data_IF_407612743697
#
_entry.id   IF_407612743697
#
_cell.length_a   1.000
_cell.length_b   1.000
_cell.length_c   1.000
_cell.angle_alpha   90.00
_cell.angle_beta   90.00
_cell.angle_gamma   90.00
#
_symmetry.space_group_name_H-M   'P 1'
#
loop_
_entity.id
_entity.type
_entity.pdbx_description
1 polymer ?
#
# COMPACT_ATOMS: atom_id res chain seq x y z
N UNK A 1 -17.98 26.89 6.08
CA UNK A 1 -17.50 25.59 6.37
C UNK A 1 -17.78 24.16 6.59
N UNK A 2 -18.14 23.58 5.26
CA UNK A 2 -18.90 22.06 5.50
C UNK A 2 -18.45 21.51 6.09
N UNK A 3 -18.59 20.39 7.06
CA UNK A 3 -17.90 19.48 7.71
C UNK A 3 -17.20 18.38 6.68
N UNK A 4 -16.00 18.71 6.55
CA UNK A 4 -15.22 17.92 5.41
C UNK A 4 -15.58 16.28 5.53
N UNK A 5 -16.30 15.73 5.41
CA UNK A 5 -16.03 13.88 5.64
C UNK A 5 -14.95 13.63 5.53
N UNK A 6 -14.35 13.25 6.95
CA UNK A 6 -13.18 12.18 6.53
C UNK A 6 -13.06 11.34 5.50
N UNK A 7 -12.28 10.98 4.72
CA UNK A 7 -12.15 9.46 4.10
C UNK A 7 -11.58 8.57 5.39
N UNK A 8 -11.89 7.12 4.56
CA UNK A 8 -11.43 5.91 5.36
C UNK A 8 -10.03 5.82 5.91
N UNK A 9 -9.38 6.39 5.01
CA UNK A 9 -7.50 6.51 5.51
C UNK A 9 -7.33 7.35 6.02
N UNK A 10 -7.97 8.49 6.52
CA UNK A 10 -7.79 9.86 7.54
C UNK A 10 -8.19 9.21 8.56
N UNK A 11 -9.47 8.96 8.78
CA UNK A 11 -10.37 8.59 10.17
C UNK A 11 -9.51 6.87 10.34
N UNK A 12 -8.88 6.35 9.80
CA UNK A 12 -7.81 5.02 10.21
C UNK A 12 -6.92 5.92 11.17
N UNK A 13 -6.07 6.71 10.70
CA UNK A 13 -4.47 7.69 11.16
C UNK A 13 -4.85 8.15 11.62
N UNK A 14 -6.52 8.80 12.60
CA UNK A 14 -6.86 9.69 13.49
C UNK A 14 -6.73 8.66 14.78
N UNK A 15 -6.60 7.25 14.57
CA UNK A 15 -6.83 6.37 16.16
C UNK A 15 -5.53 5.57 15.85
N UNK A 16 -4.62 5.97 17.61
CA UNK A 16 -3.50 5.41 17.55
C UNK A 16 -3.38 4.18 18.01
N UNK A 17 -3.50 3.36 17.52
CA UNK A 17 -3.23 1.91 17.59
C UNK A 17 -2.49 1.33 16.33
N UNK A 18 -1.87 0.13 16.85
CA UNK A 18 -0.86 -0.99 15.79
C UNK A 18 -2.04 -1.10 14.88
N UNK A 19 -1.04 -0.86 13.49
CA UNK A 19 -1.69 -0.88 11.91
C UNK A 19 -0.97 -1.77 11.01
N UNK A 20 -1.78 -2.80 10.52
CA UNK A 20 -0.87 -4.25 9.99
C UNK A 20 -1.81 -3.86 8.49
N UNK A 21 -1.02 -3.32 7.38
CA UNK A 21 -1.06 -3.12 5.92
C UNK A 21 -0.89 -4.17 4.98
N UNK A 22 -1.49 -5.89 4.77
CA UNK A 22 -1.44 -5.87 3.75
C UNK A 22 -0.96 -5.53 2.25
N UNK A 23 -0.17 -5.52 1.45
CA UNK A 23 -0.35 -5.65 -0.04
C UNK A 23 -0.23 -7.28 -0.54
N UNK A 24 -1.72 -7.11 -1.72
CA UNK A 24 -2.19 -7.71 -2.27
C UNK A 24 -1.86 -7.70 -3.80
N UNK A 25 -1.66 -8.27 -4.57
CA UNK A 25 -1.16 -8.47 -6.38
C UNK A 25 -2.84 -8.43 -6.83
N UNK A 26 -3.31 -7.68 -7.45
CA UNK A 26 -4.69 -8.00 -8.24
C UNK A 26 -4.40 -8.85 -9.24
N UNK A 27 -5.36 -9.81 -9.33
CA UNK A 27 -5.60 -11.34 -10.13
C UNK A 27 -4.32 -12.35 -9.86
N UNK A 28 -4.00 -11.99 -8.50
CA UNK A 28 -2.76 -13.58 -8.40
C UNK A 28 -3.54 -14.63 -7.00
N UNK A 29 -3.09 -15.44 -6.98
CA UNK A 29 -2.69 -16.30 -8.12
C UNK A 29 -3.63 -16.56 -9.40
N UNK A 30 -4.90 -16.59 -8.80
CA UNK A 30 -5.53 -16.42 -10.50
C UNK A 30 -6.22 -15.09 -10.19
N UNK A 31 -7.22 -15.31 -11.49
CA UNK A 31 -7.83 -13.66 -12.06
C UNK A 31 -8.47 -12.76 -10.85
N UNK A 32 -9.59 -14.18 -10.65
CA UNK A 32 -10.97 -13.90 -9.39
C UNK A 32 -10.44 -13.85 -8.28
N UNK A 33 -9.09 -13.78 -7.63
CA UNK A 33 -8.79 -14.39 -6.23
C UNK A 33 -8.55 -13.32 -5.34
N UNK A 34 -8.24 -12.04 -5.91
CA UNK A 34 -8.08 -10.37 -5.24
C UNK A 34 -9.24 -10.38 -4.18
N UNK A 35 -10.58 -11.01 -4.90
CA UNK A 35 -12.34 -10.71 -4.00
C UNK A 35 -11.64 -11.11 -2.87
N UNK A 36 -11.48 -12.82 -2.33
CA UNK A 36 -11.77 -13.02 -1.88
C UNK A 36 -10.31 -13.08 -0.84
N UNK A 37 -9.31 -12.93 -1.50
CA UNK A 37 -8.08 -12.68 -0.67
C UNK A 37 -8.33 -11.31 0.28
N UNK A 38 -8.65 -10.31 0.03
CA UNK A 38 -9.14 -8.92 0.69
C UNK A 38 -10.21 -9.02 1.67
N UNK A 39 -11.02 -9.73 1.32
CA UNK A 39 -11.82 -9.78 2.59
C UNK A 39 -11.50 -10.95 3.52
N UNK A 40 -10.88 -11.89 3.05
CA UNK A 40 -10.17 -12.51 4.44
C UNK A 40 -9.09 -12.15 4.63
N UNK A 41 -8.42 -10.79 4.32
CA UNK A 41 -7.34 -9.96 4.80
C UNK A 41 -7.92 -8.89 6.00
N UNK A 42 -9.20 -8.61 5.41
CA UNK A 42 -10.29 -7.49 6.30
C UNK A 42 -10.50 -8.53 7.57
N UNK A 43 -11.30 -9.66 7.04
CA UNK A 43 -11.68 -10.49 8.52
C UNK A 43 -10.62 -10.63 9.44
N UNK A 44 -9.35 -11.09 8.94
CA UNK A 44 -8.47 -11.39 9.84
C UNK A 44 -7.79 -10.05 10.64
N UNK A 45 -7.79 -8.75 10.17
CA UNK A 45 -7.59 -7.54 11.50
C UNK A 45 -7.06 -6.97 10.30
N UNK A 46 -6.37 -6.52 8.84
CA UNK A 46 -6.04 -5.75 8.46
C UNK A 46 -6.61 -4.58 8.86
N UNK A 47 -5.45 -3.58 8.66
CA UNK A 47 -6.50 -2.28 9.22
C UNK A 47 -6.65 -1.40 7.74
N UNK A 48 -5.62 -1.64 6.93
CA UNK A 48 -5.76 -0.84 5.80
C UNK A 48 -5.24 -2.08 4.26
N UNK A 49 -5.74 -2.00 3.23
CA UNK A 49 -5.60 -3.14 2.40
C UNK A 49 -4.73 -2.54 1.36
N UNK A 50 -3.53 -2.53 0.57
CA UNK A 50 -2.72 -2.07 -0.69
C UNK A 50 -3.16 -3.08 -1.74
N UNK A 51 -3.43 -2.64 -2.56
CA UNK A 51 -3.94 -3.44 -3.87
C UNK A 51 -3.16 -3.42 -5.21
N UNK A 52 -2.01 -4.10 -5.50
CA UNK A 52 -0.94 -3.94 -6.52
C UNK A 52 -1.71 -4.09 -8.36
N UNK A 53 -1.72 -3.06 -8.56
CA UNK A 53 -1.43 -3.39 -10.04
C UNK A 53 -0.82 -3.58 -10.81
N UNK A 54 -0.95 -4.63 -11.57
CA UNK A 54 0.23 -5.55 -12.25
C UNK A 54 0.69 -4.54 -13.17
N UNK A 55 2.10 -4.59 -13.56
CA UNK A 55 2.54 -4.06 -14.59
C UNK A 55 3.67 -4.77 -15.24
N UNK A 56 4.08 -4.21 -16.63
CA UNK A 56 5.13 -5.25 -17.12
C UNK A 56 6.61 -4.98 -16.54
N UNK A 57 6.62 -3.79 -16.49
CA UNK A 57 8.15 -2.71 -16.23
C UNK A 57 8.16 -2.70 -14.82
N UNK A 58 8.23 -3.36 -13.75
CA UNK A 58 7.85 -3.06 -12.31
C UNK A 58 9.43 -2.26 -11.41
N UNK A 59 9.81 -1.82 -11.80
CA UNK A 59 11.25 -0.75 -11.79
C UNK A 59 11.32 -1.07 -10.19
N UNK A 60 10.16 -0.36 -9.16
CA UNK A 60 10.23 -0.34 -8.00
C UNK A 60 9.78 -1.61 -6.89
N UNK A 61 9.29 -2.34 -7.63
CA UNK A 61 9.03 -4.15 -7.13
C UNK A 61 10.18 -5.05 -6.69
N UNK A 62 10.10 -5.49 -5.91
CA UNK A 62 11.09 -7.06 -5.68
C UNK A 62 10.51 -8.23 -6.50
N UNK A 63 11.45 -9.04 -6.93
CA UNK A 63 11.62 -10.31 -7.76
C UNK A 63 10.32 -10.95 -6.98
N UNK A 64 9.70 -11.46 -6.12
CA UNK A 64 8.53 -11.54 -5.56
C UNK A 64 7.14 -11.01 -6.24
N UNK A 65 7.27 -10.26 -6.21
CA UNK A 65 6.25 -8.95 -6.71
C UNK A 65 6.17 -9.03 -7.70
N UNK A 66 7.48 -8.91 -8.65
CA UNK A 66 7.47 -9.02 -9.90
C UNK A 66 6.80 -10.27 -10.65
N UNK A 67 7.50 -11.35 -9.94
CA UNK A 67 6.64 -12.78 -10.31
C UNK A 67 4.97 -12.46 -10.64
N UNK A 68 4.53 -12.32 -9.00
CA UNK A 68 3.28 -11.82 -8.88
C UNK A 68 2.13 -11.38 -9.92
N UNK A 69 3.25 -10.28 -10.15
CA UNK A 69 2.49 -9.03 -11.08
C UNK A 69 2.69 -9.91 -12.77
N UNK A 70 3.93 -10.65 -13.05
CA UNK A 70 3.65 -11.63 -14.46
C UNK A 70 2.75 -12.20 -14.66
N UNK A 71 2.46 -12.98 -13.16
CA UNK A 71 1.39 -14.26 -13.20
C UNK A 71 0.12 -13.45 -13.44
N UNK A 72 -0.14 -12.68 -12.51
CA UNK A 72 -1.53 -11.84 -12.57
C UNK A 72 -1.64 -11.21 -14.24
N UNK A 73 -1.11 -10.32 -14.84
CA UNK A 73 -0.71 -10.26 -16.17
C UNK A 73 -1.06 -11.19 -17.66
N UNK A 74 -0.20 -12.58 -17.24
CA UNK A 74 -0.73 -13.54 -17.52
C UNK A 74 -1.97 -14.32 -17.66
N UNK A 75 -3.01 -14.04 -16.37
CA UNK A 75 -4.24 -14.54 -15.69
C UNK A 75 -5.17 -13.69 -16.90
N UNK A 76 -4.70 -12.17 -17.30
CA UNK A 76 -5.47 -11.27 -18.19
C UNK A 76 -6.09 -10.20 -17.52
N UNK A 77 -5.52 -9.62 -16.26
CA UNK A 77 -5.92 -8.63 -15.29
C UNK A 77 -5.93 -7.46 -16.17
N UNK A 78 -6.85 -6.79 -15.66
CA UNK A 78 -6.92 -5.49 -16.53
C UNK A 78 -7.47 -4.36 -15.41
N UNK A 79 -6.73 -2.47 -15.27
CA UNK A 79 -8.00 -1.99 -14.54
C UNK A 79 -9.35 -2.14 -14.50
N UNK A 80 -9.88 -2.26 -15.92
CA UNK A 80 -11.18 -2.55 -15.30
C UNK A 80 -11.28 -3.60 -14.03
N UNK A 81 -10.89 -4.44 -14.56
CA UNK A 81 -11.59 -5.91 -13.92
C UNK A 81 -10.98 -5.38 -12.41
N UNK A 82 -10.07 -4.59 -12.29
CA UNK A 82 -9.48 -4.36 -10.42
C UNK A 82 -10.46 -3.70 -10.40
N UNK A 83 -10.60 -2.36 -10.94
CA UNK A 83 -12.15 -1.49 -10.69
C UNK A 83 -12.96 -2.24 -9.95
N UNK A 84 -13.72 -3.37 -10.99
CA UNK A 84 -15.10 -4.42 -10.97
C UNK A 84 -14.75 -4.83 -9.81
N UNK A 85 -13.50 -5.73 -9.30
CA UNK A 85 -13.19 -6.21 -7.79
C UNK A 85 -13.13 -5.47 -6.77
N UNK A 86 -12.45 -4.52 -6.76
CA UNK A 86 -13.06 -3.36 -5.74
C UNK A 86 -14.56 -3.14 -5.13
N UNK A 87 -15.47 -2.65 -6.71
CA UNK A 87 -16.81 -2.88 -6.39
C UNK A 87 -17.27 -3.89 -5.43
N UNK A 88 -16.86 -5.26 -5.85
CA UNK A 88 -17.28 -5.86 -5.21
C UNK A 88 -16.92 -6.44 -3.97
N UNK A 89 -15.59 -5.85 -3.54
CA UNK A 89 -15.33 -6.42 -1.93
C UNK A 89 -15.44 -5.36 -1.51
N UNK A 90 -16.30 -3.77 -1.57
CA UNK A 90 -17.05 -2.95 -0.73
C UNK A 90 -18.23 -3.17 -0.74
N UNK A 91 -18.78 -4.55 -1.03
CA UNK A 91 -20.40 -4.83 -0.80
C UNK A 91 -19.91 -5.54 1.15
N UNK A 92 -18.79 -6.07 0.73
CA UNK A 92 -18.23 -6.75 2.13
C UNK A 92 -17.58 -6.64 2.90
N UNK A 93 -16.71 -5.51 2.80
CA UNK A 93 -16.18 -4.39 3.71
C UNK A 93 -15.80 -3.42 3.47
N UNK A 94 -15.31 -2.29 4.78
CA UNK A 94 -15.37 -0.92 4.49
C UNK A 94 -13.70 -0.51 4.82
N UNK A 95 -12.84 -1.40 5.06
CA UNK A 95 -11.59 -1.25 5.60
C UNK A 95 -10.46 -0.56 4.32
N UNK A 96 -10.16 0.43 4.72
CA UNK A 96 -9.31 1.47 3.64
C UNK A 96 -8.57 0.16 2.95
N UNK A 97 -9.02 1.30 1.31
CA UNK A 97 -7.89 0.54 0.13
C UNK A 97 -7.01 1.46 -0.72
N UNK A 98 -6.30 1.36 -0.91
CA UNK A 98 -5.06 2.08 -1.41
C UNK A 98 -4.88 1.10 -3.00
N UNK A 99 -5.10 1.66 -4.52
CA UNK A 99 -4.06 0.89 -5.49
C UNK A 99 -2.76 1.47 -5.52
N UNK A 100 -1.49 0.34 -5.58
CA UNK A 100 -0.69 0.76 -5.88
C UNK A 100 -0.05 0.44 -7.19
N UNK A 101 0.73 1.06 -7.73
CA UNK A 101 1.08 1.07 -9.00
C UNK A 101 1.36 1.74 -10.53
N UNK A 102 2.01 1.51 -11.25
CA UNK A 102 2.76 3.00 -11.60
C UNK A 102 2.22 3.76 -12.67
N UNK A 103 2.46 5.26 -13.33
CA UNK A 103 1.73 6.05 -13.27
C UNK A 103 1.59 6.08 -14.75
N UNK A 104 2.18 5.07 -15.49
CA UNK A 104 2.02 5.24 -16.94
C UNK A 104 0.49 4.39 -17.83
N UNK A 105 0.26 3.38 -17.08
CA UNK A 105 -1.28 3.09 -16.90
C UNK A 105 -2.35 4.26 -16.82
N UNK A 106 -1.96 5.14 -15.79
CA UNK A 106 -2.96 6.14 -15.67
C UNK A 106 -2.66 7.22 -16.58
N UNK A 107 -1.87 7.47 -17.37
CA UNK A 107 -2.05 8.58 -18.23
C UNK A 107 -2.08 7.87 -19.33
N UNK A 108 -2.47 6.64 -19.79
CA UNK A 108 -2.91 5.86 -20.84
C UNK A 108 -4.52 6.34 -20.79
N UNK A 109 -5.00 5.63 -19.87
CA UNK A 109 -6.64 6.30 -18.97
C UNK A 109 -6.78 7.57 -19.45
N UNK A 110 -5.68 8.43 -18.89
CA UNK A 110 -6.01 10.10 -18.37
C UNK A 110 -6.97 10.21 -17.11
N UNK A 111 -6.24 11.10 -16.82
CA UNK A 111 -6.51 11.17 -14.34
C UNK A 111 -7.61 11.03 -14.72
N UNK A 112 -8.59 12.07 -14.97
CA UNK A 112 -10.39 12.23 -14.94
C UNK A 112 -10.93 11.15 -14.73
N UNK A 113 -10.23 9.88 -15.46
CA UNK A 113 -11.25 8.71 -15.84
C UNK A 113 -11.10 7.63 -15.24
N UNK A 114 -9.28 7.89 -14.54
CA UNK A 114 -8.75 6.54 -13.75
C UNK A 114 -9.51 7.12 -12.52
N UNK A 115 -9.33 8.86 -11.81
CA UNK A 115 -9.88 8.96 -10.49
C UNK A 115 -11.01 8.71 -10.67
N UNK A 116 -12.35 9.15 -11.85
CA UNK A 116 -14.05 8.43 -11.42
C UNK A 116 -14.08 6.97 -11.56
N UNK A 117 -13.56 6.18 -11.84
CA UNK A 117 -13.15 5.11 -11.41
C UNK A 117 -13.26 4.45 -10.19
N UNK A 118 -11.69 5.23 -9.45
CA UNK A 118 -11.68 4.74 -8.12
C UNK A 118 -12.60 5.11 -7.41
N UNK A 119 -13.36 6.47 -7.58
CA UNK A 119 -14.20 7.28 -6.94
C UNK A 119 -15.76 5.85 -6.56
N UNK A 120 -16.35 5.47 -7.85
CA UNK A 120 -17.21 4.42 -8.09
C UNK A 120 -16.88 3.41 -7.82
N UNK A 121 -15.61 2.68 -7.69
CA UNK A 121 -15.46 1.80 -7.27
C UNK A 121 -15.21 1.73 -5.59
N UNK A 122 -15.04 2.53 -4.89
CA UNK A 122 -14.94 2.60 -3.58
C UNK A 122 -13.12 2.98 -3.07
N UNK A 123 -12.35 3.06 -4.14
CA UNK A 123 -10.46 3.63 -3.67
C UNK A 123 -10.65 4.19 -2.96
N UNK A 124 -9.92 4.60 -1.94
CA UNK A 124 -9.97 5.66 -0.95
C UNK A 124 -8.11 6.04 -1.10
N UNK A 125 -7.35 5.66 -1.68
CA UNK A 125 -5.91 6.45 -1.93
C UNK A 125 -5.05 5.84 -3.06
N UNK A 126 -4.37 6.35 -3.91
CA UNK A 126 -3.52 5.80 -4.58
C UNK A 126 -2.04 6.18 -3.91
N UNK A 127 -1.21 5.25 -4.75
CA UNK A 127 0.73 4.81 -4.32
C UNK A 127 0.86 5.24 -5.80
N UNK A 128 1.77 5.58 -5.83
CA UNK A 128 2.30 5.72 -7.21
C UNK A 128 4.20 5.92 -7.15
N UNK A 129 5.25 4.81 -7.34
CA UNK A 129 6.33 5.01 -6.78
C UNK A 129 6.65 5.87 -7.98
N UNK A 130 6.42 5.80 -9.18
CA UNK A 130 7.21 6.48 -10.45
C UNK A 130 6.70 7.97 -10.50
N UNK A 131 6.10 8.51 -10.02
CA UNK A 131 5.16 9.75 -9.79
C UNK A 131 6.28 10.91 -9.00
N UNK A 132 7.38 11.49 -10.11
CA UNK A 132 8.10 12.08 -9.84
C UNK A 132 7.81 13.92 -8.54
N UNK A 133 8.16 14.37 -7.41
CA UNK A 133 7.29 14.93 -6.83
C UNK A 133 7.36 16.52 -7.84
N UNK A 134 8.18 16.53 -8.18
CA UNK A 134 7.93 17.98 -8.96
C UNK A 134 6.95 17.89 -10.67
N UNK A 135 6.31 16.58 -10.38
CA UNK A 135 5.22 16.45 -11.23
C UNK A 135 4.21 16.36 -10.74
N UNK A 136 4.07 15.97 -9.27
CA UNK A 136 2.70 15.47 -9.16
C UNK A 136 1.75 16.15 -8.41
N UNK A 137 2.20 17.62 -7.83
CA UNK A 137 1.01 18.66 -7.55
C UNK A 137 0.31 18.50 -8.01
N UNK A 138 -0.11 18.66 -9.26
CA UNK A 138 -1.20 18.40 -10.36
C UNK A 138 -2.16 17.32 -10.14
N UNK A 139 -1.65 16.35 -9.91
CA UNK A 139 -2.20 15.28 -10.36
C UNK A 139 -2.85 14.84 -8.48
N UNK A 140 -1.55 15.13 -7.61
CA UNK A 140 -2.46 14.77 -6.28
C UNK A 140 -3.60 16.18 -5.64
N UNK A 141 -3.64 17.73 -6.09
CA UNK A 141 -4.76 18.46 -6.46
C UNK A 141 -6.10 17.79 -6.80
N UNK A 142 -6.17 17.19 -7.93
CA UNK A 142 -7.14 16.40 -8.62
C UNK A 142 -7.69 15.67 -8.20
N UNK A 143 -6.75 14.18 -7.26
CA UNK A 143 -6.80 13.34 -6.62
C UNK A 143 -7.67 13.59 -5.28
N UNK A 144 -7.35 15.14 -4.78
CA UNK A 144 -7.73 14.97 -3.23
C UNK A 144 -9.47 15.60 -3.13
N UNK A 145 -9.25 16.75 -4.92
CA UNK A 145 -10.60 16.79 -4.79
C UNK A 145 -11.36 16.12 -5.18
N UNK A 146 -11.22 15.01 -5.56
CA UNK A 146 -12.29 13.45 -5.89
C UNK A 146 -11.94 13.01 -4.22
N UNK A 147 -12.23 13.16 -3.29
CA UNK A 147 -11.82 12.81 -1.86
C UNK A 147 -11.00 11.41 -1.94
N UNK A 148 -9.69 10.99 -3.30
CA UNK A 148 -8.55 10.28 -2.73
C UNK A 148 -7.33 10.56 -2.36
N UNK A 149 -7.20 9.58 -1.73
CA UNK A 149 -5.92 10.11 -0.75
C UNK A 149 -4.42 9.69 -1.59
N UNK A 150 -3.90 10.76 -2.23
CA UNK A 150 -2.50 10.51 -2.78
C UNK A 150 -1.37 10.42 -1.45
N UNK A 151 -0.68 9.05 -1.72
CA UNK A 151 0.19 8.55 -1.00
C UNK A 151 1.57 8.69 -1.65
N UNK A 152 2.62 9.40 -1.13
CA UNK A 152 3.63 9.48 -1.88
C UNK A 152 4.60 8.57 -1.09
N UNK A 153 5.73 8.52 -1.77
CA UNK A 153 7.00 7.79 -1.05
C UNK A 153 8.33 8.83 -0.46
N UNK A 154 9.32 8.62 0.53
CA UNK A 154 9.93 8.96 0.75
C UNK A 154 11.16 7.97 1.33
N UNK A 155 12.18 7.83 1.03
CA UNK A 155 13.51 7.13 1.08
C UNK A 155 14.29 7.49 2.15
N UNK A 156 15.40 6.52 2.28
CA UNK A 156 16.49 6.88 3.29
C UNK A 156 17.31 8.02 3.15
N UNK A 157 17.83 8.44 1.52
CA UNK A 157 18.15 9.28 1.26
C UNK A 157 17.20 10.59 0.81
N UNK A 158 16.00 10.60 0.87
CA UNK A 158 15.41 11.89 0.76
C UNK A 158 15.85 12.55 1.76
N UNK A 159 16.31 14.30 1.40
CA UNK A 159 16.22 15.28 1.94
C UNK A 159 15.15 16.07 3.13
N UNK A 160 15.64 16.29 4.14
CA UNK A 160 14.28 17.02 5.59
C UNK A 160 13.62 17.74 4.46
N UNK A 161 14.16 18.65 3.66
CA UNK A 161 13.06 19.95 3.34
C UNK A 161 12.11 18.66 2.20
N UNK A 162 12.59 17.85 1.24
CA UNK A 162 12.17 17.28 0.41
C UNK A 162 10.99 16.14 1.27
N UNK A 163 11.04 16.04 2.26
CA UNK A 163 10.22 14.70 3.09
C UNK A 163 9.00 15.61 3.60
N UNK A 164 9.12 16.97 3.89
CA UNK A 164 8.29 18.12 4.43
C UNK A 164 7.54 18.10 3.81
N UNK A 165 8.17 18.87 2.12
CA UNK A 165 7.03 19.02 0.93
C UNK A 165 6.17 17.48 0.58
N UNK A 166 6.47 16.77 0.87
CA UNK A 166 5.94 15.57 0.28
C UNK A 166 4.96 15.12 1.03
N UNK A 167 4.74 15.30 2.81
CA UNK A 167 3.68 15.17 3.44
C UNK A 167 2.88 16.08 3.21
N UNK A 168 3.47 17.62 2.86
CA UNK A 168 2.40 18.89 2.83
C UNK A 168 1.51 18.64 1.51
N UNK A 169 2.15 18.26 0.58
CA UNK A 169 1.32 17.42 -0.72
C UNK A 169 0.59 16.41 -0.27
N UNK A 170 0.88 15.13 -0.04
CA UNK A 170 0.44 13.92 0.17
C UNK A 170 -1.14 14.31 1.32
N UNK A 171 -0.76 15.17 2.48
CA UNK A 171 -1.52 15.38 3.18
C UNK A 171 -2.45 14.63 4.01
N UNK A 172 -2.65 13.02 3.76
CA UNK A 172 -2.95 12.01 4.36
C UNK A 172 -2.01 11.31 4.97
N UNK A 173 -1.58 10.72 4.32
CA UNK A 173 -0.36 9.24 4.48
C UNK A 173 0.55 9.91 3.79
N UNK A 174 1.86 9.13 3.79
CA UNK A 174 2.88 9.22 3.10
C UNK A 174 3.34 7.75 3.29
N UNK A 175 4.29 7.05 2.31
CA UNK A 175 5.37 5.79 2.44
C UNK A 175 6.12 6.15 2.52
N UNK A 176 7.58 5.43 4.05
CA UNK A 176 8.37 5.53 4.01
C UNK A 176 9.19 3.65 3.43
N UNK A 177 9.83 4.02 2.91
CA UNK A 177 10.49 3.06 1.48
C UNK A 177 11.75 2.55 2.72
N UNK A 178 11.61 1.45 3.44
CA UNK A 178 12.84 0.76 4.14
C UNK A 178 13.87 -0.25 2.75
N UNK A 179 15.10 0.09 2.75
CA UNK A 179 15.78 -0.52 2.18
C UNK A 179 16.36 -2.05 2.60
N UNK A 180 15.38 -2.46 3.27
CA UNK A 180 15.77 -3.88 3.73
C UNK A 180 15.92 -5.37 2.79
N UNK A 181 16.37 -4.81 1.19
CA UNK A 181 16.17 -6.19 0.75
C UNK A 181 16.80 -6.15 -0.37
N UNK A 182 17.25 -5.06 -1.50
CA UNK A 182 17.81 -4.98 -2.85
C UNK A 182 19.01 -4.72 -3.36
N UNK A 183 19.85 -5.00 -2.46
CA UNK A 183 21.01 -5.26 -2.15
C UNK A 183 21.74 -6.46 -1.92
N UNK A 184 22.37 -7.60 -1.69
CA UNK A 184 22.68 -8.28 -0.63
C UNK A 184 23.63 -8.49 0.07
N UNK A 185 24.24 -7.00 0.43
CA UNK A 185 24.76 -6.28 1.51
C UNK A 185 24.24 -5.91 2.62
N UNK A 186 24.80 -6.84 3.82
CA UNK A 186 24.25 -6.08 4.99
C UNK A 186 22.94 -4.88 4.94
N UNK A 187 21.96 -5.48 5.80
CA UNK A 187 20.91 -4.94 6.70
C UNK A 187 21.12 -3.96 6.95
N UNK A 188 21.02 -2.66 6.53
CA UNK A 188 21.53 -1.28 7.51
C UNK A 188 20.85 -1.45 8.76
N UNK A 189 21.92 -1.00 9.92
CA UNK A 189 21.45 -1.91 11.02
C UNK A 189 20.43 -1.32 11.52
N UNK A 190 19.64 -1.92 12.49
CA UNK A 190 18.03 -1.49 13.16
C UNK A 190 18.59 -0.04 13.27
N UNK A 191 19.28 0.32 13.78
CA UNK A 191 20.08 1.89 14.02
C UNK A 191 19.81 2.25 13.26
N UNK A 192 20.57 2.73 12.14
CA UNK A 192 20.49 3.40 10.92
C UNK A 192 18.89 3.34 10.16
N UNK A 193 17.98 2.44 9.97
CA UNK A 193 16.46 2.33 10.32
C UNK A 193 15.66 3.30 10.97
N UNK A 194 16.23 3.10 12.41
CA UNK A 194 15.93 3.74 13.33
C UNK A 194 15.67 5.49 13.14
N UNK A 195 17.07 5.71 12.71
CA UNK A 195 17.86 7.06 12.67
C UNK A 195 16.61 7.73 11.72
N UNK A 196 16.38 7.06 10.14
CA UNK A 196 15.71 7.05 9.31
C UNK A 196 14.54 7.78 9.94
N UNK A 197 13.79 6.52 10.10
CA UNK A 197 12.11 6.86 10.92
C UNK A 197 11.85 8.16 11.58
N UNK A 198 13.00 8.52 12.67
CA UNK A 198 13.06 9.54 13.49
C UNK A 198 13.47 10.79 12.41
N UNK A 199 14.02 10.71 11.38
CA UNK A 199 13.90 12.24 10.37
C UNK A 199 12.98 12.22 9.76
N UNK A 200 12.47 10.99 9.22
CA UNK A 200 10.93 10.84 8.98
C UNK A 200 9.56 11.78 9.64
N UNK A 201 9.85 11.12 10.68
CA UNK A 201 8.80 11.75 12.25
C UNK A 201 8.86 13.16 12.32
N UNK A 202 10.01 13.53 12.47
CA UNK A 202 10.58 15.10 12.88
C UNK A 202 10.11 15.98 11.72
N UNK A 203 9.98 15.48 10.29
CA UNK A 203 10.56 16.41 8.96
C UNK A 203 8.82 16.33 8.63
N UNK A 204 8.09 15.29 8.90
CA UNK A 204 6.75 15.08 8.34
C UNK A 204 5.22 15.02 9.23
N UNK A 205 4.75 16.31 8.37
CA UNK A 205 3.70 16.62 9.19
C UNK A 205 2.45 15.83 8.74
N UNK A 206 2.53 14.38 8.15
CA UNK A 206 1.26 13.44 7.92
C UNK A 206 1.49 12.37 8.86
N UNK A 207 0.79 11.47 9.02
CA UNK A 207 1.11 10.19 9.38
C UNK A 207 2.14 9.05 8.55
N UNK A 208 2.83 8.46 8.33
CA UNK A 208 3.41 7.71 7.73
C UNK A 208 3.73 5.87 7.86
N UNK A 209 3.47 5.37 6.78
CA UNK A 209 3.53 3.58 7.50
C UNK A 209 5.20 3.15 6.71
N UNK A 210 5.60 2.26 6.75
CA UNK A 210 6.68 1.83 6.62
C UNK A 210 6.60 0.00 5.43
N UNK A 211 6.96 0.10 4.54
CA UNK A 211 7.39 -1.30 3.91
C UNK A 211 8.35 -1.11 3.59
N UNK A 212 8.01 -3.10 2.90
CA UNK A 212 9.60 -3.78 2.93
C UNK A 212 10.30 -4.33 3.47
N UNK A 213 10.90 -5.57 3.49
CA UNK A 213 11.14 -6.37 4.40
C UNK A 213 10.60 -6.24 5.68
N UNK A 214 8.96 -6.60 5.96
CA UNK A 214 8.41 -6.79 7.12
C UNK A 214 7.88 -8.56 6.74
N UNK A 215 8.09 -9.14 7.58
CA UNK A 215 7.78 -10.41 7.89
C UNK A 215 7.56 -11.29 8.87
N UNK A 216 7.56 -10.90 10.23
CA UNK A 216 7.36 -11.31 11.28
C UNK A 216 6.21 -10.70 12.31
N UNK A 217 5.63 -11.07 12.80
CA UNK A 217 5.26 -10.43 14.30
C UNK A 217 5.62 -9.59 14.79
N UNK A 218 7.37 -9.51 15.22
CA UNK A 218 8.46 -8.54 16.23
C UNK A 218 8.24 -7.39 15.20
N UNK A 219 8.68 -7.69 13.81
CA UNK A 219 8.76 -6.48 13.07
C UNK A 219 7.62 -5.60 13.07
N UNK A 220 6.50 -6.36 12.79
CA UNK A 220 5.23 -5.38 12.81
C UNK A 220 4.97 -4.48 13.87
N UNK A 221 5.30 -4.99 15.41
CA UNK A 221 5.46 -4.37 16.58
C UNK A 221 6.80 -3.49 16.32
N UNK A 222 7.59 -3.53 16.19
CA UNK A 222 8.67 -3.17 16.08
C UNK A 222 8.73 -1.29 15.18
N UNK A 223 8.30 -2.06 13.77
CA UNK A 223 7.72 -0.77 13.10
C UNK A 223 6.66 0.38 13.18
N UNK A 224 5.64 -0.60 13.76
CA UNK A 224 4.71 0.70 15.08
C UNK A 224 4.82 1.26 16.10
N UNK A 225 5.69 0.89 16.80
CA UNK A 225 6.76 1.59 17.39
C UNK A 225 7.39 3.10 17.06
N UNK A 226 7.86 2.79 15.82
CA UNK A 226 8.89 4.05 14.83
C UNK A 226 7.83 4.41 13.80
N UNK A 227 6.91 4.30 13.64
CA UNK A 227 5.84 4.37 12.17
C UNK A 227 4.43 4.65 12.16
N UNK A 228 3.78 4.79 11.99
CA UNK A 228 1.85 4.10 12.03
C UNK A 228 1.19 3.53 11.45
N UNK A 229 2.20 2.94 11.01
CA UNK A 229 1.84 1.47 10.62
C UNK A 229 2.81 0.61 9.35
N UNK A 230 2.65 -0.81 9.55
CA UNK A 230 3.50 -1.26 9.05
C UNK A 230 2.78 -2.16 7.50
N UNK A 231 3.81 -2.20 6.46
CA UNK A 231 2.94 -2.59 5.09
C UNK A 231 4.00 -4.53 5.33
N UNK A 232 3.10 -5.20 4.66
CA UNK A 232 3.61 -6.44 4.48
C UNK A 232 3.07 -7.05 3.00
N UNK A 233 3.91 -6.90 2.39
CA UNK A 233 3.86 -7.34 0.93
C UNK A 233 4.58 -8.89 0.61
N UNK A 234 6.02 -8.79 0.20
CA UNK A 234 6.75 -10.10 -0.58
C UNK A 234 6.14 -11.35 0.88
N UNK A 235 6.30 -11.08 1.91
CA UNK A 235 5.99 -12.30 3.04
C UNK A 235 4.50 -13.10 2.56
N UNK A 236 3.34 -12.29 2.48
CA UNK A 236 2.08 -12.89 2.15
C UNK A 236 2.38 -13.58 0.65
N UNK A 237 2.48 -13.23 -0.38
CA UNK A 237 3.05 -13.34 -1.42
C UNK A 237 4.03 -14.54 -1.83
N UNK A 238 4.34 -14.59 -0.83
CA UNK A 238 5.38 -15.96 -1.09
C UNK A 238 4.84 -17.11 -0.24
N UNK A 239 4.08 -16.86 0.96
CA UNK A 239 3.21 -17.98 1.73
C UNK A 239 1.80 -18.29 0.75
N UNK A 240 1.50 -17.52 -0.58
CA UNK A 240 0.33 -18.37 -1.20
C UNK A 240 1.22 -18.95 -2.22
N UNK A 241 2.57 -18.95 -2.72
CA UNK A 241 3.11 -19.44 -3.31
C UNK A 241 2.88 -20.76 -3.34
N UNK A 242 2.30 -21.55 -4.31
CA UNK A 242 2.49 -23.42 -3.90
C UNK A 242 1.46 -23.80 -2.90
N UNK A 243 0.62 -22.63 -2.02
CA UNK A 243 -0.43 -23.38 -1.57
C UNK A 243 -1.86 -23.84 -2.05
N UNK A 244 -2.71 -24.79 -1.65
CA UNK A 244 -3.68 -25.48 -2.43
C UNK A 244 -4.65 -24.28 -2.01
N UNK A 245 -4.72 -23.27 -0.77
CA UNK A 245 -6.23 -22.69 0.06
C UNK A 245 -5.15 -21.57 0.03
N UNK A 246 -4.74 -20.66 -0.78
CA UNK A 246 -4.29 -19.05 -0.47
C UNK A 246 -5.33 -18.22 0.27
N UNK A 247 -6.55 -18.23 -0.18
CA UNK A 247 -7.23 -17.40 0.75
C UNK A 247 -7.63 -18.34 2.41
N UNK A 248 -7.15 -19.24 3.28
CA UNK A 248 -6.64 -19.58 4.47
C UNK A 248 -5.25 -19.62 4.96
N UNK A 249 -4.38 -19.36 3.79
CA UNK A 249 -2.65 -19.31 3.84
C UNK A 249 -2.48 -17.68 4.40
N UNK A 250 -3.52 -16.48 3.72
CA UNK A 250 -3.77 -15.54 3.79
C UNK A 250 -4.34 -15.36 5.44
N UNK A 251 -5.47 -15.35 5.63
CA UNK A 251 -5.93 -15.59 6.85
C UNK A 251 -4.75 -15.79 8.33
N UNK A 252 -4.60 -17.11 8.10
CA UNK A 252 -3.23 -17.53 9.25
C UNK A 252 -2.32 -16.69 9.09
N UNK A 253 -1.70 -16.13 8.12
CA UNK A 253 -0.03 -15.14 8.48
C UNK A 253 -0.86 -13.75 8.49
N UNK A 254 -2.10 -13.48 8.39
CA UNK A 254 -2.74 -12.05 8.78
C UNK A 254 -2.58 -11.95 10.34
N UNK A 255 -3.50 -13.14 11.31
CA UNK A 255 -3.77 -13.34 12.00
C UNK A 255 -2.55 -13.65 13.11
N UNK A 256 -1.45 -14.08 12.73
CA UNK A 256 -0.01 -14.75 13.79
C UNK A 256 0.69 -13.34 13.40
N UNK A 257 0.76 -12.25 12.42
CA UNK A 257 1.14 -11.21 12.59
C UNK A 257 0.65 -9.58 12.92
N UNK A 258 -0.80 -10.10 13.26
CA UNK A 258 -2.21 -9.19 14.39
C UNK A 258 -1.72 -10.17 15.64
N UNK A 259 -0.95 -11.02 16.45
CA UNK A 259 -0.73 -11.56 17.05
C UNK A 259 -1.97 -12.33 17.97
N UNK A 260 -2.79 -12.78 16.77
CA UNK A 260 -4.28 -13.39 17.33
C UNK A 260 -4.13 -15.01 17.23
N UNK A 261 -3.07 -15.17 16.93
CA UNK A 261 -2.84 -16.83 16.63
C UNK A 261 -1.34 -17.05 17.54
N UNK A 262 -1.05 -17.46 18.57
CA UNK A 262 0.08 -18.08 19.46
C UNK A 262 0.31 -19.52 18.24
#
# INVERSE_FOLDING_TARGET
>A
LGDQVMNRIQKLFSEPQEKLIPFLTAGYPELGSTIDLVCAAADSGADMIEIGIPFSDPQADGPIIQASSQQALDNGITLKTIFEQVTEIRKRTDVPIALMGYYNPILKMGHETFLDYCISSGVDGLILPDLPLEEAEPFCELAKSKGISPILLVAPNTPNKRIRKISELASDLIYAVSILGITGNDLASKDALQEYLNRVRENSVTPFVVGFGISTRDDVVWFNQHSDGAVVGSAIIKNMNGSSNPVETTKSLIQGLKGKIS
#
